data_IF_777572329964
#
_entry.id   IF_777572329964
#
_cell.length_a   1.000
_cell.length_b   1.000
_cell.length_c   1.000
_cell.angle_alpha   90.00
_cell.angle_beta   90.00
_cell.angle_gamma   90.00
#
_symmetry.space_group_name_H-M   'P 1'
#
loop_
_entity.id
_entity.type
_entity.pdbx_description
1 polymer ?
#
# COMPACT_ATOMS: atom_id res chain seq x y z
N UNK A 1 22.87 -17.26 39.04
CA UNK A 1 24.01 -17.18 38.33
C UNK A 1 24.11 -17.74 36.92
N UNK A 2 23.59 -17.41 35.81
CA UNK A 2 23.66 -16.63 34.79
C UNK A 2 22.23 -15.84 34.17
N UNK A 3 22.15 -14.58 34.18
CA UNK A 3 21.28 -13.81 32.85
C UNK A 3 22.43 -14.42 31.58
N UNK A 4 21.65 -13.86 31.08
CA UNK A 4 22.40 -13.91 28.93
C UNK A 4 20.63 -13.17 28.73
N UNK A 5 20.62 -12.05 28.70
CA UNK A 5 19.76 -10.98 27.99
C UNK A 5 20.25 -10.90 26.56
N UNK A 6 18.86 -10.45 25.66
CA UNK A 6 19.32 -10.11 24.35
C UNK A 6 19.19 -11.18 22.90
N UNK A 7 18.06 -11.34 21.97
CA UNK A 7 17.79 -10.55 21.50
C UNK A 7 17.09 -10.09 21.37
N UNK A 8 16.09 -8.67 20.76
CA UNK A 8 14.65 -8.61 20.29
C UNK A 8 15.18 -8.34 18.60
N UNK A 9 14.73 -9.36 18.04
CA UNK A 9 14.73 -9.20 16.79
C UNK A 9 13.40 -8.22 15.87
N UNK A 10 13.67 -7.37 14.80
CA UNK A 10 13.01 -5.92 14.40
C UNK A 10 11.36 -7.25 14.02
N UNK A 11 11.36 -8.69 13.78
CA UNK A 11 10.21 -9.11 12.93
C UNK A 11 9.14 -9.64 13.33
N UNK A 12 8.99 -9.52 14.96
CA UNK A 12 7.81 -9.13 15.06
C UNK A 12 6.22 -8.23 14.75
N UNK A 13 6.63 -7.30 13.99
CA UNK A 13 5.58 -6.31 13.84
C UNK A 13 4.74 -6.61 12.00
N UNK A 14 5.40 -8.13 11.67
CA UNK A 14 4.40 -8.18 10.22
C UNK A 14 3.26 -9.16 11.20
N UNK A 15 3.03 -9.80 12.02
CA UNK A 15 2.33 -10.85 12.49
C UNK A 15 1.08 -10.27 12.72
N UNK A 16 0.62 -9.23 13.37
CA UNK A 16 -0.53 -8.46 13.49
C UNK A 16 -1.06 -8.07 11.94
N UNK A 17 -0.89 -8.64 10.88
CA UNK A 17 -1.99 -8.03 10.22
C UNK A 17 -3.17 -8.82 9.24
N UNK A 18 -2.85 -9.56 9.85
CA UNK A 18 -4.26 -10.72 9.56
C UNK A 18 -5.29 -10.64 10.75
N UNK A 19 -4.56 -10.70 12.17
CA UNK A 19 -6.00 -10.30 13.33
C UNK A 19 -6.39 -8.60 13.09
N UNK A 20 -5.43 -7.65 12.03
CA UNK A 20 -6.31 -6.40 11.87
C UNK A 20 -7.57 -6.77 10.87
N UNK A 21 -6.65 -7.62 9.88
CA UNK A 21 -8.46 -7.75 8.89
C UNK A 21 -9.42 -8.13 9.66
N UNK A 22 -9.64 -9.61 10.42
CA UNK A 22 -10.14 -9.69 11.33
C UNK A 22 -11.51 -8.78 12.12
N UNK A 23 -10.73 -8.09 12.77
CA UNK A 23 -11.25 -6.80 13.70
C UNK A 23 -11.96 -6.04 12.05
N UNK A 24 -12.26 -5.93 11.52
CA UNK A 24 -12.40 -4.93 10.32
C UNK A 24 -13.92 -5.10 10.24
N UNK A 25 -14.44 -6.24 10.76
CA UNK A 25 -15.83 -6.88 10.15
C UNK A 25 -16.75 -5.96 9.19
N UNK A 26 -16.34 -7.05 8.26
CA UNK A 26 -16.88 -6.34 6.69
C UNK A 26 -18.51 -6.89 6.20
N UNK A 27 -18.84 -5.77 6.03
CA UNK A 27 -20.38 -5.49 5.56
C UNK A 27 -20.60 -5.23 4.15
N UNK A 28 -19.04 -4.45 3.75
CA UNK A 28 -18.43 -3.93 2.57
C UNK A 28 -19.02 -4.60 1.13
N UNK A 29 -19.15 -6.03 1.74
CA UNK A 29 -19.86 -7.05 0.22
C UNK A 29 -20.75 -7.37 0.04
N UNK A 30 -21.69 -6.90 1.09
CA UNK A 30 -23.75 -6.92 0.61
C UNK A 30 -24.04 -6.29 -0.71
N UNK A 31 -24.07 -7.11 -1.97
CA UNK A 31 -24.11 -6.84 -3.26
C UNK A 31 -24.99 -5.81 -3.43
N UNK A 32 -25.37 -4.57 -2.85
CA UNK A 32 -26.24 -3.65 -3.07
C UNK A 32 -25.84 -2.00 -3.17
N UNK A 33 -24.44 -2.07 -3.06
CA UNK A 33 -23.24 -0.79 -2.93
C UNK A 33 -22.22 -0.80 -4.55
N UNK A 34 -22.78 -0.73 -5.78
CA UNK A 34 -21.86 -0.03 -6.85
C UNK A 34 -21.31 1.32 -6.47
N UNK A 35 -19.87 1.07 -5.93
CA UNK A 35 -18.86 2.14 -5.63
C UNK A 35 -18.16 1.76 -6.12
N UNK A 36 -17.13 2.62 -6.87
CA UNK A 36 -15.84 2.54 -7.63
C UNK A 36 -14.47 2.34 -6.68
N UNK A 37 -14.62 3.33 -5.23
CA UNK A 37 -13.71 2.97 -4.37
C UNK A 37 -13.49 1.42 -4.28
N UNK A 38 -14.78 0.80 -3.43
CA UNK A 38 -15.16 -0.44 -3.14
C UNK A 38 -14.56 -1.38 -4.09
N UNK A 39 -14.55 -1.43 -5.40
CA UNK A 39 -13.91 -1.89 -6.43
C UNK A 39 -13.01 -2.16 -6.75
N UNK A 40 -12.11 -0.44 -6.28
CA UNK A 40 -10.51 0.04 -6.33
C UNK A 40 -10.11 -0.86 -5.22
N UNK A 41 -10.19 -0.92 -3.84
CA UNK A 41 -10.37 -1.73 -3.21
C UNK A 41 -10.04 -3.52 -3.31
N UNK A 42 -11.52 -3.76 -3.57
CA UNK A 42 -11.07 -5.45 -3.92
C UNK A 42 -10.58 -5.49 -4.88
N UNK A 43 -10.07 -4.60 -5.84
CA UNK A 43 -8.95 -5.41 -6.88
C UNK A 43 -7.61 -5.21 -6.10
N UNK A 44 -7.37 -4.62 -5.91
CA UNK A 44 -6.29 -3.93 -4.57
C UNK A 44 -5.45 -5.46 -3.89
N UNK A 45 -6.89 -5.60 -3.18
CA UNK A 45 -6.75 -6.92 -1.87
C UNK A 45 -6.33 -7.94 -3.00
N UNK A 46 -7.15 -8.53 -3.73
CA UNK A 46 -6.53 -9.21 -4.65
C UNK A 46 -4.90 -9.73 -4.84
N UNK A 47 -4.82 -8.51 -5.50
CA UNK A 47 -3.49 -8.15 -5.90
C UNK A 47 -2.33 -8.55 -4.75
N UNK A 48 -3.02 -7.91 -3.84
CA UNK A 48 -2.30 -8.23 -2.63
C UNK A 48 -2.26 -9.41 -1.91
N UNK A 49 -3.11 -10.28 -2.19
CA UNK A 49 -3.42 -11.77 -2.08
C UNK A 49 -2.30 -12.80 -3.01
N UNK A 50 -2.60 -12.12 -4.39
CA UNK A 50 -1.60 -12.87 -5.38
C UNK A 50 -0.09 -12.55 -5.31
N UNK A 51 0.26 -11.47 -4.74
CA UNK A 51 1.86 -10.93 -4.10
C UNK A 51 2.24 -12.19 -3.26
N UNK A 52 1.54 -12.39 -2.06
CA UNK A 52 1.66 -13.66 -1.25
C UNK A 52 2.00 -14.70 -1.58
N UNK A 53 0.82 -15.28 -2.59
CA UNK A 53 0.65 -16.59 -3.00
C UNK A 53 2.02 -16.84 -4.74
N UNK A 54 2.34 -15.77 -4.83
CA UNK A 54 3.65 -16.44 -5.52
C UNK A 54 5.21 -16.51 -5.35
N UNK A 55 5.60 -17.59 -5.70
CA UNK A 55 7.25 -18.00 -5.45
C UNK A 55 8.07 -16.69 -6.15
N UNK A 56 7.38 -16.18 -7.03
CA UNK A 56 8.59 -15.50 -8.19
C UNK A 56 8.85 -13.73 -7.42
N UNK A 57 9.74 -13.60 -7.00
CA UNK A 57 9.93 -12.46 -5.96
C UNK A 57 9.51 -11.36 -6.81
N UNK A 58 9.55 -11.05 -8.23
CA UNK A 58 9.28 -10.50 -9.14
C UNK A 58 7.71 -10.19 -9.27
N UNK A 59 7.28 -11.47 -9.59
CA UNK A 59 6.02 -11.05 -9.73
C UNK A 59 5.20 -10.72 -8.55
N UNK A 60 5.42 -11.12 -7.41
CA UNK A 60 5.28 -10.69 -6.21
C UNK A 60 5.39 -8.97 -6.00
N UNK A 61 6.21 -8.55 -6.32
CA UNK A 61 6.76 -7.25 -6.61
C UNK A 61 5.74 -6.45 -7.63
N UNK A 62 5.75 -7.09 -8.88
CA UNK A 62 4.88 -6.30 -9.98
C UNK A 62 3.23 -7.02 -9.40
N UNK A 63 2.76 -7.40 -8.99
CA UNK A 63 1.51 -7.69 -7.90
C UNK A 63 1.10 -6.83 -7.45
N UNK A 64 1.88 -6.05 -6.23
CA UNK A 64 2.14 -5.40 -5.46
C UNK A 64 1.93 -4.03 -6.21
N UNK A 65 2.60 -3.88 -7.16
CA UNK A 65 2.77 -2.58 -8.03
C UNK A 65 0.94 -2.20 -8.48
N UNK A 66 0.92 -3.01 -9.26
CA UNK A 66 -0.39 -3.47 -9.64
C UNK A 66 -1.82 -3.10 -9.05
N UNK A 67 -1.49 -3.11 -7.43
CA UNK A 67 -2.77 -3.44 -6.51
C UNK A 67 -2.10 -1.87 -6.09
N UNK A 68 -1.12 -1.33 -6.25
CA UNK A 68 -1.03 0.22 -5.80
C UNK A 68 -1.71 0.94 -6.86
N UNK A 69 -1.25 0.68 -8.30
CA UNK A 69 -1.64 1.40 -9.37
C UNK A 69 -3.40 1.29 -9.39
N UNK A 70 -3.99 0.40 -8.86
CA UNK A 70 -5.22 0.14 -8.90
C UNK A 70 -6.18 0.59 -7.83
N UNK A 71 -4.74 1.37 -6.69
CA UNK A 71 -5.87 1.64 -5.61
C UNK A 71 -5.58 3.46 -5.51
N UNK A 72 -4.58 4.24 -6.42
CA UNK A 72 -3.54 5.43 -6.01
C UNK A 72 -3.71 6.07 -7.15
N UNK A 73 -4.10 5.33 -8.27
CA UNK A 73 -3.97 6.29 -9.30
C UNK A 73 -5.20 6.75 -10.06
N UNK A 74 -5.25 7.51 -11.22
CA UNK A 74 -6.09 7.73 -12.23
C UNK A 74 -6.27 8.08 -13.16
N UNK A 75 -5.21 7.19 -13.35
CA UNK A 75 -4.24 7.38 -15.15
C UNK A 75 -4.16 8.26 -16.11
N UNK A 76 -4.11 9.43 -15.55
CA UNK A 76 -3.67 10.76 -15.54
C UNK A 76 -2.21 11.84 -16.11
N UNK A 77 -1.56 10.90 -14.90
CA UNK A 77 -0.31 11.14 -14.53
C UNK A 77 0.96 10.74 -14.66
N UNK A 78 2.33 11.58 -14.25
CA UNK A 78 3.50 10.43 -14.32
C UNK A 78 2.72 9.16 -12.97
N UNK A 79 2.82 8.37 -13.21
CA UNK A 79 2.72 6.81 -12.23
C UNK A 79 3.52 6.90 -11.15
N UNK A 80 4.89 7.12 -11.54
CA UNK A 80 5.47 7.01 -10.13
C UNK A 80 5.38 8.31 -9.18
N UNK A 81 5.62 9.84 -9.78
CA UNK A 81 5.14 10.64 -9.09
C UNK A 81 3.97 10.80 -8.13
N UNK A 82 2.59 10.85 -8.88
CA UNK A 82 1.43 10.56 -8.32
C UNK A 82 1.45 9.25 -6.99
N UNK A 83 1.64 8.05 -7.56
CA UNK A 83 2.24 7.12 -6.57
C UNK A 83 2.68 7.35 -5.23
N UNK A 84 4.35 7.81 -5.62
CA UNK A 84 4.78 8.54 -4.06
C UNK A 84 4.18 9.94 -3.51
N UNK A 85 3.41 10.98 -4.43
CA UNK A 85 2.70 11.96 -3.34
C UNK A 85 1.21 10.90 -2.88
N UNK A 86 0.43 9.82 -3.24
CA UNK A 86 -0.18 9.58 -2.43
C UNK A 86 -0.17 8.27 -1.69
N UNK A 87 0.79 7.92 -1.45
CA UNK A 87 1.36 6.95 -0.54
C UNK A 87 1.68 7.91 0.50
N UNK A 88 2.70 8.38 0.26
CA UNK A 88 2.96 9.56 1.29
C UNK A 88 2.37 10.12 2.32
N UNK A 89 1.13 10.76 1.70
CA UNK A 89 -0.35 11.25 2.03
C UNK A 89 -0.57 10.33 2.60
N UNK A 90 -1.25 9.21 2.36
CA UNK A 90 -2.12 8.00 2.99
C UNK A 90 -1.43 7.64 4.17
N UNK A 91 0.15 7.21 4.47
CA UNK A 91 0.63 6.15 5.06
C UNK A 91 2.06 6.84 6.06
N UNK A 92 2.41 7.98 5.63
CA UNK A 92 3.09 8.45 6.77
C UNK A 92 2.73 9.44 8.07
N UNK A 93 3.56 9.54 8.62
CA UNK A 93 3.32 10.21 10.03
C UNK A 93 3.15 11.61 9.60
N UNK A 94 2.39 12.45 10.33
CA UNK A 94 2.70 13.86 10.56
C UNK A 94 3.24 14.60 10.49
N UNK A 95 4.54 14.29 9.96
CA UNK A 95 5.51 15.21 9.91
C UNK A 95 6.21 15.16 8.44
N UNK A 96 7.09 15.83 8.42
CA UNK A 96 7.67 16.36 6.84
C UNK A 96 8.71 15.26 6.57
N UNK A 97 9.76 14.73 7.53
CA UNK A 97 10.31 13.40 7.26
C UNK A 97 9.91 12.76 7.01
N UNK A 98 9.13 11.90 7.78
CA UNK A 98 8.13 10.97 7.53
C UNK A 98 7.34 10.91 6.41
N UNK A 99 6.80 12.13 5.49
CA UNK A 99 6.12 12.33 3.83
C UNK A 99 7.30 12.22 3.22
N UNK A 100 8.72 13.14 3.39
CA UNK A 100 10.05 12.99 2.44
C UNK A 100 10.48 10.95 2.13
N UNK A 101 10.55 10.64 2.95
CA UNK A 101 10.89 9.20 3.64
C UNK A 101 9.90 8.11 2.85
N UNK A 102 8.53 8.29 2.68
CA UNK A 102 7.91 7.33 2.31
C UNK A 102 7.62 7.65 0.29
N UNK A 103 7.72 8.76 0.59
CA UNK A 103 7.79 9.61 -1.27
C UNK A 103 8.95 9.04 -1.68
N UNK A 104 10.50 9.16 -1.13
CA UNK A 104 11.18 8.81 -1.86
C UNK A 104 11.51 7.38 -2.47
N UNK A 105 10.99 6.16 -0.51
CA UNK A 105 11.04 5.40 -0.57
C UNK A 105 10.05 4.61 -1.81
N UNK A 106 9.01 5.32 -2.14
CA UNK A 106 7.71 4.57 -3.18
C UNK A 106 8.68 5.02 -4.59
N UNK A 107 8.83 6.13 -4.75
CA UNK A 107 9.91 6.21 -5.69
C UNK A 107 10.63 5.31 -6.36
N UNK A 108 12.09 5.40 -5.31
CA UNK A 108 13.03 3.93 -5.88
C UNK A 108 12.14 2.53 -5.88
N UNK A 109 10.98 1.98 -5.20
CA UNK A 109 10.59 0.97 -6.00
C UNK A 109 9.73 1.04 -7.15
N UNK A 110 9.45 2.09 -7.53
CA UNK A 110 8.55 2.58 -8.77
C UNK A 110 9.83 2.57 -9.80
N UNK A 111 10.95 2.57 -9.77
CA UNK A 111 12.22 2.65 -10.80
C UNK A 111 12.45 1.26 -10.76
N UNK A 112 12.58 0.06 -9.86
CA UNK A 112 12.19 -1.23 -9.95
C UNK A 112 11.19 -2.01 -10.82
N UNK A 113 10.14 -1.25 -10.50
CA UNK A 113 8.76 -1.75 -10.79
C UNK A 113 9.12 -1.37 -13.00
N UNK A 114 9.13 -0.29 -12.78
CA UNK A 114 9.62 0.11 -14.33
C UNK A 114 10.70 -0.59 -14.96
N UNK A 115 12.05 -1.04 -14.48
CA UNK A 115 12.57 -1.76 -15.33
C UNK A 115 12.28 -3.62 -15.52
N UNK A 116 12.03 -3.86 -14.31
CA UNK A 116 11.18 -5.09 -14.45
C UNK A 116 10.44 -5.14 -16.03
N UNK A 117 9.29 -4.16 -15.99
CA UNK A 117 8.26 -4.31 -16.80
C UNK A 117 9.01 -3.65 -18.53
N UNK A 118 10.36 -3.62 -18.83
CA UNK A 118 10.49 -3.22 -19.43
C UNK A 118 11.72 -4.11 -20.16
N UNK A 119 11.66 -5.33 -19.36
CA UNK A 119 12.60 -6.55 -19.52
C UNK A 119 14.21 -6.32 -18.96
N UNK A 120 14.37 -5.36 -18.27
CA UNK A 120 15.81 -4.95 -17.34
C UNK A 120 16.01 -6.40 -16.67
N UNK A 121 17.57 -6.43 -16.47
CA UNK A 121 17.51 -7.16 -15.55
C UNK A 121 17.98 -6.81 -14.02
N UNK A 122 16.67 -6.23 -13.68
CA UNK A 122 16.63 -5.82 -11.94
C UNK A 122 16.62 -6.95 -10.68
N UNK A 123 17.45 -6.95 -10.27
CA UNK A 123 16.95 -7.64 -9.26
C UNK A 123 16.13 -7.11 -7.71
N UNK A 124 15.55 -7.93 -7.66
CA UNK A 124 14.27 -7.58 -6.54
C UNK A 124 14.77 -7.75 -5.26
N UNK A 125 15.46 -7.19 -3.98
CA UNK A 125 15.58 -7.40 -3.28
C UNK A 125 14.52 -7.94 -2.36
N UNK A 126 14.52 -8.76 -0.99
CA UNK A 126 13.40 -9.18 -0.33
C UNK A 126 13.13 -7.84 0.51
N UNK A 127 13.83 -7.09 0.65
CA UNK A 127 13.45 -5.96 1.82
C UNK A 127 12.52 -5.05 0.72
N UNK A 128 12.66 -4.91 0.03
CA UNK A 128 11.94 -3.90 -1.40
C UNK A 128 10.42 -4.65 -1.41
N UNK A 129 10.18 -5.85 -1.66
CA UNK A 129 9.19 -6.63 -1.91
C UNK A 129 8.61 -6.47 -0.69
N UNK A 130 9.03 -6.95 0.71
CA UNK A 130 8.73 -6.36 1.74
C UNK A 130 7.87 -5.07 2.14
N UNK A 131 8.73 -3.92 1.25
CA UNK A 131 8.09 -2.37 2.13
C UNK A 131 6.99 -2.26 0.88
N UNK A 132 7.07 -2.99 -0.28
CA UNK A 132 6.00 -2.25 -0.98
C UNK A 132 4.22 -2.88 -0.66
N UNK A 133 4.75 -4.38 -0.15
CA UNK A 133 3.64 -5.02 0.24
C UNK A 133 3.19 -3.99 2.03
N UNK A 134 4.19 -3.56 2.57
CA UNK A 134 4.23 -2.88 3.49
C UNK A 134 3.27 -1.41 3.13
N UNK A 135 3.57 -1.16 2.53
CA UNK A 135 2.85 0.29 1.94
C UNK A 135 1.53 0.02 1.31
N UNK A 136 1.19 -1.59 0.10
CA UNK A 136 -0.03 -2.25 -0.24
C UNK A 136 -0.77 -1.85 0.83
N UNK A 137 -0.53 -2.93 2.07
CA UNK A 137 -1.76 -3.56 2.98
C UNK A 137 -1.58 -2.15 3.87
N UNK A 138 -0.92 -1.19 4.56
CA UNK A 138 -1.53 0.39 5.02
C UNK A 138 -2.03 1.34 4.21
N UNK A 139 -1.89 1.24 3.13
CA UNK A 139 -2.97 1.88 2.02
C UNK A 139 -4.38 1.42 2.05
N UNK A 140 -4.68 0.18 1.94
CA UNK A 140 -5.46 -1.12 2.09
C UNK A 140 -6.32 -0.30 3.21
N UNK A 141 -5.57 -0.88 4.27
CA UNK A 141 -5.90 -0.49 6.14
C UNK A 141 -6.47 1.20 5.85
N UNK A 142 -5.56 1.38 5.74
CA UNK A 142 -6.27 3.23 5.97
C UNK A 142 -7.35 3.59 5.42
N UNK A 143 -7.45 3.27 4.09
CA UNK A 143 -8.67 3.41 3.05
C UNK A 143 -9.81 2.92 3.72
N UNK A 144 -9.64 1.54 4.40
CA UNK A 144 -10.91 0.82 5.46
C UNK A 144 -11.22 1.74 6.31
N UNK A 145 -10.34 2.13 7.06
CA UNK A 145 -10.33 3.15 8.28
C UNK A 145 -11.27 4.13 8.31
N UNK A 146 -11.01 4.68 7.27
CA UNK A 146 -11.34 6.36 6.73
C UNK A 146 -12.68 5.94 6.35
N UNK A 147 -13.24 4.97 5.52
CA UNK A 147 -14.66 4.66 5.07
C UNK A 147 -15.45 4.35 6.70
N UNK A 148 -14.82 3.64 7.40
CA UNK A 148 -15.31 3.39 8.53
C UNK A 148 -15.60 4.13 9.55
N UNK A 149 -15.02 5.19 8.98
CA UNK A 149 -15.23 6.77 10.09
C UNK A 149 -15.76 7.56 9.25
N UNK A 150 -16.52 7.35 8.15
CA UNK A 150 -17.71 7.96 7.40
C UNK A 150 -17.08 9.60 6.55
N UNK A 151 -15.18 8.91 5.97
CA UNK A 151 -14.43 10.49 6.01
C UNK A 151 -14.23 10.69 4.70
N UNK A 152 -14.61 9.37 4.01
CA UNK A 152 -14.61 8.83 2.45
C UNK A 152 -15.27 7.93 2.32
N UNK A 153 -16.36 8.07 1.16
CA UNK A 153 -17.42 7.29 0.91
C UNK A 153 -17.59 7.26 -0.92
N UNK A 154 -16.71 7.44 -1.27
CA UNK A 154 -16.28 7.48 -3.01
C UNK A 154 -14.97 7.89 -3.59
N UNK A 155 -14.72 7.44 -4.97
CA UNK A 155 -13.54 7.55 -5.11
C UNK A 155 -12.95 9.17 -5.36
N UNK A 156 -14.33 9.64 -5.88
CA UNK A 156 -14.19 11.48 -5.40
C UNK A 156 -13.55 11.86 -4.28
N UNK A 157 -14.07 11.45 -2.96
CA UNK A 157 -13.74 11.84 -1.64
C UNK A 157 -12.18 11.02 -1.44
N UNK A 158 -11.96 10.39 -1.61
CA UNK A 158 -10.36 9.46 -2.00
C UNK A 158 -9.66 10.82 -2.65
N UNK A 159 -10.08 10.95 -3.91
CA UNK A 159 -8.97 12.18 -4.12
C UNK A 159 -8.99 12.97 -3.56
N UNK A 160 -10.17 14.01 -3.66
CA UNK A 160 -10.20 14.66 -2.74
C UNK A 160 -9.53 15.14 -1.12
N UNK A 161 -9.60 13.86 -0.08
CA UNK A 161 -8.48 14.06 0.66
C UNK A 161 -7.46 13.68 0.63
N UNK A 162 -6.50 13.00 -0.87
CA UNK A 162 -5.33 13.32 -1.13
C UNK A 162 -5.03 14.67 -1.64
N UNK A 163 -5.78 15.69 -2.54
CA UNK A 163 -5.46 16.51 -3.07
C UNK A 163 -5.30 17.45 -1.86
N UNK A 164 -6.48 17.38 -1.07
CA UNK A 164 -5.68 18.62 0.54
C UNK A 164 -4.81 18.16 0.77
N UNK A 165 -4.11 17.25 0.96
CA UNK A 165 -3.06 16.79 1.50
C UNK A 165 -1.50 17.80 1.18
N UNK A 166 -1.97 17.92 -0.10
CA UNK A 166 -1.00 18.84 -0.79
C UNK A 166 -0.53 20.20 -0.36
N UNK A 167 -2.07 20.77 0.40
CA UNK A 167 -1.84 22.10 0.68
C UNK A 167 -1.65 22.11 2.22
N UNK A 168 -1.31 20.85 3.18
CA UNK A 168 -1.50 20.95 4.72
C UNK A 168 -0.23 20.74 5.27
#
# INVERSE_FOLDING_TARGET
NCRTSCLNSPIDSLSNIGSKFKELCFPILTNSFNNDLLEKLRVSINWYSASINSESLNESFLFCAIGMESLLTTGRDSITKVLAENTAFLIAKDDIESRKLVYNTMCNLYAKRSGIAHGGNINIETKELKQIRYYLAMSIIKIISKIKADEINSNKDLITFLDNQKFG
#
